data_IF_720174185650
#
_entry.id   IF_720174185650
#
_cell.length_a   1.000
_cell.length_b   1.000
_cell.length_c   1.000
_cell.angle_alpha   90.00
_cell.angle_beta   90.00
_cell.angle_gamma   90.00
#
_symmetry.space_group_name_H-M   'P 1'
#
loop_
_entity.id
_entity.type
_entity.pdbx_description
1 polymer ?
#
# COMPACT_ATOMS: atom_id res chain seq x y z
N UNK A 1 -5.91 -5.71 -2.72
CA UNK A 1 -4.91 -5.51 -3.43
C UNK A 1 -4.87 -3.68 -3.72
N UNK A 2 -4.17 -3.22 -3.60
CA UNK A 2 -4.55 -1.15 -3.80
C UNK A 2 -2.97 -0.83 -4.17
N UNK A 3 -2.95 0.15 -4.90
CA UNK A 3 -1.46 1.30 -5.17
C UNK A 3 -1.75 2.03 -4.35
N UNK A 4 -0.99 2.13 -3.14
CA UNK A 4 -1.51 3.48 -2.08
C UNK A 4 -0.13 4.38 -2.08
N UNK A 5 -0.21 5.50 -1.53
CA UNK A 5 0.69 6.85 -1.81
C UNK A 5 1.70 6.12 -0.89
N UNK A 6 2.52 6.76 -1.07
CA UNK A 6 3.36 5.76 0.35
C UNK A 6 3.56 6.08 1.83
N UNK A 7 3.23 7.76 1.60
CA UNK A 7 2.71 8.60 2.67
C UNK A 7 1.51 7.94 3.65
N UNK A 8 0.73 7.52 2.95
CA UNK A 8 -0.50 6.95 3.45
C UNK A 8 -0.33 5.35 3.98
N UNK A 9 0.81 5.04 4.13
CA UNK A 9 1.45 3.24 3.84
C UNK A 9 1.16 2.67 5.30
N UNK A 10 1.19 3.66 6.88
CA UNK A 10 1.14 3.79 7.75
C UNK A 10 -0.76 4.24 8.11
N UNK A 11 -1.25 4.47 7.53
CA UNK A 11 -2.64 5.00 7.67
C UNK A 11 -3.39 3.40 7.11
N UNK A 12 -3.02 3.04 5.96
CA UNK A 12 -3.39 1.52 5.46
C UNK A 12 -3.18 0.67 6.51
N UNK A 13 -1.75 0.09 6.94
CA UNK A 13 -1.40 -0.86 8.21
C UNK A 13 -2.40 -1.18 9.09
N UNK A 14 -2.67 0.42 9.60
CA UNK A 14 -3.68 0.25 10.87
C UNK A 14 -5.31 -0.13 10.57
N UNK A 15 -5.54 -0.02 9.01
CA UNK A 15 -6.63 -0.76 8.55
C UNK A 15 -6.38 -2.63 8.35
N UNK A 16 -5.13 -2.84 7.81
CA UNK A 16 -4.91 -4.47 7.81
C UNK A 16 -4.33 -4.17 6.60
N UNK A 17 -4.00 -3.71 6.54
CA UNK A 17 -2.88 -3.88 4.72
C UNK A 17 -1.54 -4.04 5.14
N UNK A 18 -0.65 -4.59 4.21
CA UNK A 18 0.60 -4.56 4.03
C UNK A 18 1.15 -4.29 2.96
N UNK A 19 2.47 -3.66 2.79
CA UNK A 19 3.33 -3.57 1.90
C UNK A 19 4.04 -4.71 1.37
N UNK A 20 3.58 -4.56 -0.13
CA UNK A 20 4.81 -5.52 -0.65
C UNK A 20 5.36 -4.98 -1.93
N UNK A 21 6.46 -5.46 -2.26
CA UNK A 21 7.06 -4.82 -2.55
C UNK A 21 8.32 -3.49 -2.59
N UNK A 22 8.86 -2.97 -3.44
CA UNK A 22 9.41 -1.58 -3.34
C UNK A 22 8.33 -0.68 -3.93
N UNK A 23 8.97 0.69 -3.90
CA UNK A 23 8.23 1.92 -4.19
C UNK A 23 8.56 2.18 -5.83
N UNK A 24 7.66 2.27 -6.30
CA UNK A 24 7.02 2.83 -7.82
C UNK A 24 6.39 4.21 -7.74
N UNK A 25 6.83 4.40 -8.82
CA UNK A 25 6.23 6.04 -9.33
C UNK A 25 4.97 5.80 -10.61
N UNK A 26 4.25 6.85 -9.54
CA UNK A 26 3.09 6.47 -10.43
C UNK A 26 2.03 7.60 -10.67
N UNK A 27 2.06 8.56 -11.74
CA UNK A 27 1.48 10.09 -11.99
C UNK A 27 2.35 10.91 -11.03
N UNK A 28 4.06 10.88 -11.03
CA UNK A 28 4.96 11.20 -10.30
C UNK A 28 5.04 11.10 -8.69
N UNK A 29 4.53 10.52 -7.96
CA UNK A 29 3.93 10.17 -6.49
C UNK A 29 4.45 8.57 -6.80
N UNK A 30 5.20 8.94 -5.08
CA UNK A 30 5.77 7.60 -4.55
C UNK A 30 4.40 6.61 -4.19
N UNK A 31 4.81 5.13 -4.47
CA UNK A 31 3.89 4.46 -3.75
C UNK A 31 4.27 2.75 -3.40
N UNK A 32 3.16 2.36 -3.09
CA UNK A 32 3.40 0.66 -2.76
C UNK A 32 2.35 0.27 -3.37
N UNK A 33 2.63 -1.10 -3.71
CA UNK A 33 1.40 -2.09 -3.18
C UNK A 33 1.29 -2.47 -2.03
N UNK A 34 -0.03 -2.40 -1.67
CA UNK A 34 -0.53 -3.24 -0.64
C UNK A 34 -1.68 -3.90 -0.72
N UNK A 35 -1.89 -4.84 -0.22
CA UNK A 35 -2.70 -6.09 0.14
C UNK A 35 -3.38 -5.91 1.74
N UNK A 36 -4.29 -6.97 1.57
CA UNK A 36 -4.85 -6.84 2.90
C UNK A 36 -5.79 -8.33 2.76
N UNK A 37 -5.13 -9.31 4.05
CA UNK A 37 -5.74 -10.53 3.96
C UNK A 37 -7.32 -10.62 4.65
N UNK A 38 -8.12 -10.72 3.63
CA UNK A 38 -9.15 -11.16 4.28
C UNK A 38 -9.87 -12.75 4.31
N UNK A 39 -9.72 -12.77 5.59
CA UNK A 39 -10.31 -14.29 6.28
C UNK A 39 -11.61 -15.14 5.16
N UNK A 40 -11.60 -15.53 4.40
CA UNK A 40 -12.04 -16.19 3.41
C UNK A 40 -13.53 -17.05 4.19
#
# INVERSE_FOLDING_TARGET
>A
KMHAQAHLANFYRVHGFETRGEIFQEAGIDHYLMVRHDPV
#
